data_IF_522353746345
#
_entry.id   IF_522353746345
#
_cell.length_a   1.000
_cell.length_b   1.000
_cell.length_c   1.000
_cell.angle_alpha   90.00
_cell.angle_beta   90.00
_cell.angle_gamma   90.00
#
_symmetry.space_group_name_H-M   'P 1'
#
loop_
_entity.id
_entity.type
_entity.pdbx_description
1 polymer ?
#
# COMPACT_ATOMS: atom_id res chain seq x y z
N UNK A 1 12.91 -12.56 -11.27
CA UNK A 1 13.80 -13.46 -9.86
C UNK A 1 14.90 -13.33 -9.84
N UNK A 2 15.77 -13.91 -10.19
CA UNK A 2 17.42 -13.33 -10.49
C UNK A 2 17.56 -12.21 -9.86
N UNK A 3 17.04 -10.94 -10.95
CA UNK A 3 17.27 -9.78 -10.43
C UNK A 3 17.11 -8.61 -9.16
N UNK A 4 15.52 -9.67 -8.58
CA UNK A 4 15.47 -9.12 -7.36
C UNK A 4 16.23 -9.93 -6.42
N UNK A 5 16.99 -11.32 -6.28
CA UNK A 5 17.48 -12.32 -5.44
C UNK A 5 19.05 -11.57 -5.49
N UNK A 6 19.44 -10.64 -6.60
CA UNK A 6 20.74 -9.88 -6.52
C UNK A 6 20.64 -8.47 -6.28
N UNK A 7 19.63 -7.89 -6.04
CA UNK A 7 19.02 -6.24 -5.37
C UNK A 7 19.51 -5.60 -6.34
N UNK A 8 19.32 -5.91 -8.13
CA UNK A 8 19.49 -5.52 -9.04
C UNK A 8 18.36 -4.63 -9.45
N UNK A 9 17.03 -5.03 -8.95
CA UNK A 9 16.24 -4.46 -9.45
C UNK A 9 15.28 -3.48 -8.50
N UNK A 10 15.58 -2.50 -8.46
CA UNK A 10 15.51 -1.00 -7.63
C UNK A 10 13.49 -0.62 -7.45
N UNK A 11 12.62 -1.35 -8.43
CA UNK A 11 11.23 -1.14 -8.20
C UNK A 11 10.27 -2.54 -8.38
N UNK A 12 11.01 -3.28 -8.53
CA UNK A 12 10.24 -4.55 -8.19
C UNK A 12 8.92 -4.16 -7.02
N UNK A 13 7.73 -4.35 -6.86
CA UNK A 13 7.35 -4.64 -5.79
C UNK A 13 7.39 -5.77 -5.80
N UNK A 14 7.98 -5.96 -4.15
CA UNK A 14 8.13 -7.57 -3.92
C UNK A 14 6.96 -8.71 -4.01
N UNK A 15 6.51 -9.91 -4.71
CA UNK A 15 5.22 -10.32 -4.74
C UNK A 15 4.21 -10.65 -3.08
N UNK A 16 4.67 -9.93 -2.12
CA UNK A 16 4.39 -9.83 -0.71
C UNK A 16 3.80 -8.33 -0.55
N UNK A 17 4.24 -7.65 -1.46
CA UNK A 17 3.77 -6.25 -1.54
C UNK A 17 2.83 -5.96 -3.08
N UNK A 18 2.65 -7.13 -3.33
CA UNK A 18 2.14 -6.66 -4.37
C UNK A 18 0.77 -7.59 -4.32
N UNK A 19 0.76 -8.61 -3.42
CA UNK A 19 -0.14 -9.44 -2.92
C UNK A 19 -0.89 -8.72 -2.03
N UNK A 20 -0.42 -7.70 -1.08
CA UNK A 20 -0.88 -6.68 -0.01
C UNK A 20 -1.68 -6.25 -0.41
N UNK A 21 -1.34 -5.18 -1.28
CA UNK A 21 -1.83 -3.84 -2.46
C UNK A 21 -3.11 -4.76 -3.45
N UNK A 22 -2.77 -5.98 -4.00
CA UNK A 22 -4.52 -6.49 -4.98
C UNK A 22 -5.47 -6.66 -3.96
N UNK A 23 -5.52 -7.00 -2.58
CA UNK A 23 -5.74 -7.38 -1.95
C UNK A 23 -6.85 -6.57 -1.17
N UNK A 24 -6.16 -5.15 -0.84
CA UNK A 24 -6.27 -4.10 -0.41
C UNK A 24 -7.35 -3.64 -1.36
N UNK A 25 -7.04 -3.60 -2.53
CA UNK A 25 -7.41 -2.78 -3.77
C UNK A 25 -8.99 -3.13 -3.88
N UNK A 26 -8.94 -4.74 -3.70
CA UNK A 26 -10.46 -5.03 -4.01
C UNK A 26 -10.97 -5.52 -3.21
N UNK A 27 -10.86 -5.30 -1.83
CA UNK A 27 -11.81 -5.07 -0.99
C UNK A 27 -12.31 -3.44 -0.38
N UNK A 28 -11.65 -2.97 -1.03
CA UNK A 28 -12.22 -1.57 -1.41
C UNK A 28 -13.25 -1.08 -2.15
N UNK A 29 -12.68 -1.68 -3.75
CA UNK A 29 -13.71 -2.16 -4.43
C UNK A 29 -14.95 -2.33 -4.23
N UNK A 30 -15.36 -3.61 -3.09
CA UNK A 30 -16.33 -4.54 -2.64
C UNK A 30 -16.92 -3.87 -1.95
N UNK A 31 -16.40 -2.71 -0.87
CA UNK A 31 -16.97 -1.83 0.01
C UNK A 31 -17.77 -0.79 -0.65
N UNK A 32 -16.81 -0.15 -1.55
CA UNK A 32 -17.72 0.96 -2.76
C UNK A 32 -19.17 0.43 -3.29
N UNK A 33 -19.01 -1.08 -3.92
CA UNK A 33 -20.15 -1.40 -4.39
C UNK A 33 -20.78 -1.91 -3.62
N UNK A 34 -20.86 -2.36 -2.79
CA UNK A 34 -22.03 -2.82 -1.31
C UNK A 34 -22.53 -1.30 -0.67
N UNK A 35 -22.19 -0.20 -0.69
CA UNK A 35 -22.78 0.78 -0.20
C UNK A 35 -22.16 1.43 0.95
N UNK A 36 -20.88 0.86 1.38
CA UNK A 36 -19.83 0.76 2.73
C UNK A 36 -18.78 1.69 2.29
N UNK A 37 -18.69 2.33 3.40
CA UNK A 37 -17.14 3.24 3.57
C UNK A 37 -16.22 2.67 3.60
N UNK A 38 -15.59 3.29 2.26
CA UNK A 38 -13.99 3.13 2.20
C UNK A 38 -13.03 3.24 3.16
N UNK A 39 -12.10 1.98 3.67
CA UNK A 39 -11.37 2.24 4.79
C UNK A 39 -10.42 3.43 4.22
N UNK A 40 -9.78 3.70 3.03
CA UNK A 40 -8.88 4.57 2.94
C UNK A 40 -9.17 5.98 1.40
N UNK A 41 -10.06 6.38 2.37
CA UNK A 41 -11.16 7.87 1.35
C UNK A 41 -9.52 8.83 1.63
N UNK A 42 -9.52 9.22 0.40
CA UNK A 42 -8.21 10.40 0.53
C UNK A 42 -9.00 11.42 1.14
N UNK A 43 -7.90 12.07 1.86
CA UNK A 43 -6.24 12.03 1.79
C UNK A 43 -5.62 10.64 2.64
N UNK A 44 -5.98 10.00 3.35
CA UNK A 44 -5.74 8.67 3.52
C UNK A 44 -4.93 7.87 2.43
N UNK A 45 -3.74 7.33 3.52
CA UNK A 45 -2.85 6.63 2.27
C UNK A 45 -3.00 5.03 3.43
N UNK A 46 -2.24 4.09 2.37
CA UNK A 46 -1.84 2.81 2.76
C UNK A 46 -0.51 3.03 3.28
N UNK A 47 -0.38 2.22 3.71
CA UNK A 47 1.27 2.13 4.71
C UNK A 47 1.73 0.57 4.38
N UNK A 48 2.76 0.20 3.69
CA UNK A 48 2.84 -0.86 3.32
C UNK A 48 4.57 -1.24 4.17
N UNK A 49 4.45 -1.56 5.68
CA UNK A 49 6.03 -1.90 6.07
C UNK A 49 5.98 -3.33 6.55
N UNK A 50 6.75 -3.81 5.94
CA UNK A 50 7.20 -5.55 6.34
C UNK A 50 7.89 -5.97 7.67
N UNK A 51 8.54 -5.01 7.68
CA UNK A 51 9.46 -5.61 8.78
C UNK A 51 8.48 -4.73 10.53
N UNK A 52 7.07 -4.23 10.60
CA UNK A 52 6.28 -4.27 11.13
C UNK A 52 5.41 -5.00 11.93
N UNK A 53 5.69 -5.49 13.13
CA UNK A 53 3.96 -6.66 13.18
C UNK A 53 2.78 -6.62 13.39
N UNK A 54 2.51 -5.34 12.41
CA UNK A 54 1.18 -5.16 11.59
C UNK A 54 1.70 -4.40 10.33
N UNK A 55 1.65 -5.23 9.48
CA UNK A 55 2.59 -4.65 8.36
C UNK A 55 2.01 -3.28 7.42
N UNK A 56 0.51 -3.77 7.62
CA UNK A 56 -0.33 -2.75 6.37
C UNK A 56 -1.46 -2.26 7.47
N UNK A 57 -1.12 -0.64 7.23
CA UNK A 57 -1.98 0.39 8.27
C UNK A 57 -2.39 1.39 7.21
N UNK A 58 -4.22 1.99 7.71
CA UNK A 58 -4.21 3.19 7.14
C UNK A 58 -3.81 4.02 8.15
N UNK A 59 -3.40 5.49 7.33
CA UNK A 59 -2.92 6.44 7.97
C UNK A 59 -3.33 7.53 7.64
N UNK A 60 -3.99 8.78 8.27
CA UNK A 60 -3.81 9.96 7.69
C UNK A 60 -2.77 10.35 6.77
N UNK A 61 -2.53 11.51 6.19
CA UNK A 61 -1.05 12.13 5.60
C UNK A 61 -0.72 12.61 6.58
N UNK A 62 0.42 12.76 6.55
CA UNK A 62 1.29 13.43 7.53
C UNK A 62 1.24 15.33 7.59
N UNK A 63 1.71 15.96 8.89
CA UNK A 63 2.04 17.56 8.06
C UNK A 63 2.51 18.01 7.46
N UNK A 64 2.35 18.36 6.24
CA UNK A 64 2.52 18.92 4.94
C UNK A 64 2.13 18.01 3.94
N UNK A 65 1.12 17.30 3.94
CA UNK A 65 0.75 16.10 3.25
C UNK A 65 1.59 14.95 2.71
N UNK A 66 1.19 14.03 1.77
CA UNK A 66 2.09 13.52 1.14
C UNK A 66 2.93 13.81 0.20
N UNK A 67 4.33 13.81 0.50
CA UNK A 67 5.49 14.13 0.01
C UNK A 67 5.95 13.11 -1.52
N UNK A 68 5.25 13.65 -2.87
CA UNK A 68 5.23 12.32 -3.77
C UNK A 68 7.45 12.31 -4.71
N UNK A 69 7.85 13.29 -4.24
CA UNK A 69 9.41 14.22 -4.86
C UNK A 69 9.89 13.38 -4.64
N UNK A 70 10.33 12.29 -3.15
CA UNK A 70 10.85 12.07 -1.98
C UNK A 70 10.71 10.26 -2.36
N UNK A 71 9.40 9.84 -3.03
CA UNK A 71 8.96 8.13 -2.91
C UNK A 71 9.98 7.71 -4.13
#
# INVERSE_FOLDING_TARGET
>A
ARDFCEGRAGWIITPVRAHLLSLFSFHEAVQILTGREPLARAPKGILIDLDLTTPVRVSPPPIGGWDYSTL
#
